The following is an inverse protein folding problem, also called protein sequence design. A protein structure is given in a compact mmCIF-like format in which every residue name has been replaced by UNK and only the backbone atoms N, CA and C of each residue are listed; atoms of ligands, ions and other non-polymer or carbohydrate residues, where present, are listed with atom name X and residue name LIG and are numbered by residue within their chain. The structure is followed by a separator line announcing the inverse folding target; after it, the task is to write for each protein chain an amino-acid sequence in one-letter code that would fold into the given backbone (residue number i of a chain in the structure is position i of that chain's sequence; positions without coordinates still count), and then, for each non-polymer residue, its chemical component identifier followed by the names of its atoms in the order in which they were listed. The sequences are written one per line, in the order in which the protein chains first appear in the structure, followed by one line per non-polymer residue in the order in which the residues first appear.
data_IF_655607636901
#
_entry.id   IF_655607636901
#
_cell.length_a   1.000
_cell.length_b   1.000
_cell.length_c   1.000
_cell.angle_alpha   90.00
_cell.angle_beta   90.00
_cell.angle_gamma   90.00
#
_symmetry.space_group_name_H-M   'P 1'
#
loop_
_entity.id
_entity.type
_entity.pdbx_description
1 polymer ?
#
# COMPACT_ATOMS: atom_id res chain seq x y z
N UNK A 1 -10.87 19.88 -7.84
CA UNK A 1 -11.98 19.73 -6.63
C UNK A 1 -12.20 18.45 -6.37
N UNK A 2 -12.76 17.69 -7.30
CA UNK A 2 -13.72 15.95 -6.84
C UNK A 2 -12.16 15.27 -6.07
N UNK A 3 -11.04 15.09 -6.50
CA UNK A 3 -9.68 14.64 -5.72
C UNK A 3 -9.69 15.18 -3.92
N UNK A 4 -9.84 16.47 -4.54
CA UNK A 4 -9.36 17.01 -2.45
C UNK A 4 -10.61 16.78 -1.77
N UNK A 5 -11.71 16.57 -2.51
CA UNK A 5 -13.19 15.84 -1.58
C UNK A 5 -12.63 14.75 -0.70
N UNK A 6 -11.96 13.84 -1.03
CA UNK A 6 -11.66 12.29 -1.00
C UNK A 6 -10.45 12.33 -0.09
N UNK A 7 -9.59 13.58 -0.24
CA UNK A 7 -7.99 13.72 0.65
C UNK A 7 -8.28 13.52 2.32
N UNK A 8 -7.58 12.81 2.84
CA UNK A 8 -7.08 12.76 4.25
C UNK A 8 -5.89 13.03 4.49
N UNK A 9 -5.70 14.08 5.39
CA UNK A 9 -4.03 14.52 5.78
C UNK A 9 -3.32 12.90 6.36
N UNK A 10 -2.32 13.73 5.66
CA UNK A 10 -0.95 12.28 5.59
C UNK A 10 -0.70 11.80 7.01
N UNK A 11 -1.06 11.16 7.30
CA UNK A 11 -0.80 10.45 9.39
C UNK A 11 0.68 11.03 9.06
N UNK A 12 1.53 11.03 10.50
CA UNK A 12 2.76 11.85 11.06
C UNK A 12 3.63 9.99 10.73
N UNK A 13 4.67 10.31 10.25
CA UNK A 13 5.60 8.99 10.86
C UNK A 13 6.05 8.87 12.00
N UNK A 14 6.08 7.68 12.30
CA UNK A 14 6.67 7.25 14.17
C UNK A 14 7.51 7.58 14.20
N UNK A 15 8.04 7.89 15.19
CA UNK A 15 9.40 8.51 15.80
C UNK A 15 10.54 7.26 15.63
N UNK A 16 11.62 7.72 15.26
CA UNK A 16 12.98 7.12 15.02
C UNK A 16 13.30 5.55 16.42
N UNK A 17 12.81 6.63 17.60
CA UNK A 17 13.27 5.29 18.49
C UNK A 17 12.49 4.04 18.59
N UNK A 18 10.71 4.39 18.39
CA UNK A 18 10.08 3.57 18.34
C UNK A 18 10.32 2.15 16.77
N UNK A 19 10.51 2.92 15.89
CA UNK A 19 11.11 2.31 14.62
C UNK A 19 12.05 1.49 14.96
N UNK A 20 12.86 1.37 15.61
CA UNK A 20 14.75 1.00 16.05
C UNK A 20 13.68 -0.14 16.87
N UNK A 21 12.33 0.08 17.47
CA UNK A 21 12.09 -0.68 18.86
C UNK A 21 11.65 -2.25 17.72
N UNK A 22 10.50 -1.52 17.12
CA UNK A 22 9.79 -2.37 16.38
C UNK A 22 10.42 -2.85 15.25
N UNK A 23 11.39 -2.55 14.23
CA UNK A 23 12.60 -3.35 13.54
C UNK A 23 13.57 -3.80 14.52
N UNK A 24 13.57 -4.33 15.14
CA UNK A 24 14.67 -5.08 16.03
C UNK A 24 13.44 -6.06 16.87
N UNK A 25 11.82 -5.88 17.10
CA UNK A 25 11.25 -7.25 17.42
C UNK A 25 11.24 -7.97 16.36
N UNK A 26 10.81 -7.27 14.91
CA UNK A 26 10.82 -7.89 13.20
C UNK A 26 12.31 -8.76 13.11
N UNK A 27 13.21 -8.52 13.63
CA UNK A 27 14.31 -9.47 13.62
C UNK A 27 14.74 -10.49 14.30
N UNK A 28 14.04 -10.21 15.51
CA UNK A 28 13.84 -11.24 16.68
C UNK A 28 12.77 -12.47 16.21
N UNK A 29 12.05 -12.32 15.21
CA UNK A 29 11.19 -13.49 14.81
C UNK A 29 11.32 -13.82 13.44
N UNK A 30 12.45 -13.04 12.79
CA UNK A 30 13.05 -13.73 11.71
C UNK A 30 14.48 -14.21 11.69
N UNK A 31 14.30 -15.36 12.98
CA UNK A 31 15.56 -15.89 13.28
C UNK A 31 16.09 -16.19 12.25
N UNK A 32 16.22 -17.02 10.84
CA UNK A 32 16.55 -17.71 9.75
C UNK A 32 17.39 -16.52 9.02
N UNK A 33 16.59 -15.07 9.40
CA UNK A 33 17.54 -13.73 8.22
C UNK A 33 16.59 -14.52 7.02
N UNK A 34 15.79 -14.52 6.54
CA UNK A 34 15.28 -14.56 5.37
C UNK A 34 14.46 -13.16 4.80
N UNK A 35 14.75 -12.56 5.88
CA UNK A 35 13.78 -11.17 5.22
C UNK A 35 12.56 -10.96 5.35
N UNK A 36 11.56 -11.90 5.54
CA UNK A 36 10.34 -11.92 6.24
C UNK A 36 9.65 -12.52 7.36
N UNK A 37 8.33 -12.40 7.65
CA UNK A 37 8.38 -12.67 8.83
C UNK A 37 6.73 -14.42 8.38
N UNK A 38 7.04 -15.56 8.44
CA UNK A 38 5.97 -16.18 8.31
C UNK A 38 4.58 -16.43 9.17
N UNK A 39 3.49 -16.42 9.09
CA UNK A 39 2.42 -16.71 9.99
C UNK A 39 2.88 -17.67 10.79
N UNK A 40 4.18 -18.64 10.83
CA UNK A 40 4.63 -19.16 12.18
C UNK A 40 5.61 -18.40 13.00
N UNK A 41 6.09 -18.06 12.05
CA UNK A 41 6.97 -17.25 13.20
C UNK A 41 6.25 -15.86 13.96
N UNK A 42 5.37 -15.31 13.28
CA UNK A 42 4.56 -14.34 13.65
C UNK A 42 3.72 -15.10 15.41
N UNK A 43 3.26 -16.20 14.98
CA UNK A 43 2.73 -16.88 16.19
C UNK A 43 3.99 -17.90 17.11
N UNK A 44 5.22 -17.25 17.04
CA UNK A 44 6.45 -17.76 18.13
C UNK A 44 6.99 -18.91 17.06
N UNK A 45 6.56 -19.60 16.07
CA UNK A 45 7.77 -20.19 15.79
C UNK A 45 8.22 -21.30 16.86
N UNK A 46 9.34 -22.39 16.58
CA UNK A 46 10.03 -23.54 16.77
C UNK A 46 11.03 -23.42 18.17
N UNK A 47 11.15 -21.39 18.13
CA UNK A 47 12.13 -21.43 18.89
C UNK A 47 11.55 -20.56 20.25
N UNK A 48 10.20 -20.07 20.14
CA UNK A 48 9.40 -19.77 22.29
C UNK A 48 10.02 -20.67 23.12
N UNK A 49 10.23 -20.28 24.05
CA UNK A 49 10.92 -21.11 24.87
C UNK A 49 9.43 -21.53 25.95
N UNK A 50 8.94 -22.39 25.94
CA UNK A 50 7.75 -23.00 26.92
C UNK A 50 7.09 -22.39 27.60
N UNK A 51 7.98 -21.51 28.34
CA UNK A 51 7.24 -19.76 29.18
C UNK A 51 6.63 -18.97 28.10
N UNK A 52 7.18 -18.78 27.19
CA UNK A 52 6.66 -17.81 25.29
C UNK A 52 5.85 -18.24 25.16
N UNK A 53 6.23 -19.79 24.80
CA UNK A 53 4.82 -20.44 24.24
C UNK A 53 3.41 -20.55 24.98
N UNK A 54 3.29 -20.24 26.29
CA UNK A 54 2.13 -20.75 27.31
C UNK A 54 1.70 -19.14 27.02
N UNK A 55 2.45 -18.12 27.20
CA UNK A 55 1.79 -16.49 26.67
C UNK A 55 1.32 -16.22 25.45
N UNK A 56 2.18 -16.83 24.31
CA UNK A 56 1.05 -16.68 23.27
C UNK A 56 0.08 -17.10 22.62
N UNK A 57 -0.79 -16.35 22.89
CA UNK A 57 -2.35 -16.77 23.26
C UNK A 57 -2.78 -16.97 20.99
N UNK A 58 -1.81 -16.78 20.17
CA UNK A 58 -2.23 -16.30 19.31
C UNK A 58 -1.29 -17.58 18.33
N UNK A 59 -2.41 -18.71 18.01
CA UNK A 59 -1.97 -19.63 16.86
C UNK A 59 -1.59 -19.21 15.12
N UNK A 60 -0.84 -20.55 14.38
CA UNK A 60 -0.89 -20.16 12.98
C UNK A 60 -2.12 -19.96 12.73
N UNK A 61 -2.90 -20.32 12.75
CA UNK A 61 -4.20 -20.35 11.94
C UNK A 61 -5.11 -19.25 12.42
N UNK A 62 -5.14 -18.69 13.49
CA UNK A 62 -5.72 -16.89 13.96
C UNK A 62 -4.47 -16.27 12.80
N UNK A 63 -3.25 -16.43 13.00
CA UNK A 63 -2.54 -15.33 12.03
C UNK A 63 -2.93 -15.40 10.67
N UNK A 64 -2.94 -16.73 10.24
CA UNK A 64 -3.48 -16.73 8.40
C UNK A 64 -4.85 -16.24 8.55
N UNK A 65 -5.86 -16.70 9.39
CA UNK A 65 -7.04 -15.95 9.34
C UNK A 65 -7.17 -14.47 8.98
N UNK A 66 -6.52 -13.70 9.60
CA UNK A 66 -6.05 -12.18 9.73
C UNK A 66 -5.37 -11.74 8.55
N UNK A 67 -4.27 -12.37 8.83
CA UNK A 67 -2.94 -11.85 7.74
C UNK A 67 -3.12 -12.29 6.48
N UNK A 68 -3.43 -13.43 6.34
CA UNK A 68 -3.57 -14.30 5.36
C UNK A 68 -1.98 -15.24 5.54
N UNK A 69 -1.93 -16.21 4.17
CA UNK A 69 -0.43 -16.70 3.97
C UNK A 69 0.20 -16.20 3.44
N UNK A 70 0.29 -15.00 3.68
CA UNK A 70 1.44 -14.71 2.73
C UNK A 70 2.68 -14.06 3.28
N UNK A 71 4.38 -13.83 2.96
CA UNK A 71 5.10 -13.46 3.67
C UNK A 71 4.97 -12.12 3.62
N UNK A 72 5.58 -11.66 5.60
CA UNK A 72 5.03 -10.61 5.86
C UNK A 72 6.78 -9.84 5.78
N UNK A 73 6.79 -8.79 5.28
CA UNK A 73 8.71 -8.40 5.18
C UNK A 73 8.19 -7.02 6.11
N UNK A 74 9.70 -6.39 6.45
CA UNK A 74 9.45 -5.23 7.33
C UNK A 74 8.46 -4.10 7.40
N UNK A 75 8.85 -3.87 6.18
CA UNK A 75 7.60 -2.67 5.94
C UNK A 75 5.77 -3.07 6.38
N UNK A 76 5.62 -3.97 6.10
CA UNK A 76 4.33 -4.62 5.98
C UNK A 76 4.15 -5.02 7.72
N UNK A 77 5.21 -5.42 8.04
CA UNK A 77 5.48 -5.72 9.75
C UNK A 77 4.86 -4.10 10.03
N UNK A 78 5.85 -2.95 10.05
CA UNK A 78 5.60 -1.83 10.38
C UNK A 78 4.38 -1.24 10.79
N UNK A 79 3.86 -1.49 9.10
CA UNK A 79 2.61 -1.04 9.05
C UNK A 79 1.49 -1.60 10.06
N UNK A 80 1.62 -2.53 10.43
CA UNK A 80 0.87 -3.95 11.53
C UNK A 80 1.09 -2.84 12.80
N UNK A 81 2.45 -3.04 13.28
CA UNK A 81 2.45 -2.67 14.54
C UNK A 81 2.99 -1.14 14.93
N UNK A 82 2.59 0.02 13.86
CA UNK A 82 2.43 1.34 14.10
C UNK A 82 0.95 1.21 14.78
N UNK A 83 1.39 2.56 15.80
CA UNK A 83 -0.19 2.97 16.48
C UNK A 83 -0.77 3.62 15.89
N UNK A 84 -2.70 3.49 16.15
CA UNK A 84 -3.73 4.30 15.00
C UNK A 84 -3.26 6.11 15.22
N UNK A 85 -3.36 6.56 13.65
CA UNK A 85 -3.37 7.43 13.35
C UNK A 85 -1.56 7.73 12.83
N UNK A 86 -0.21 6.97 12.76
CA UNK A 86 0.75 7.10 12.50
C UNK A 86 1.25 5.96 11.36
N UNK A 87 1.82 6.37 10.67
CA UNK A 87 2.74 5.90 9.35
C UNK A 87 3.86 4.89 10.10
N UNK A 88 4.26 4.12 9.36
CA UNK A 88 5.85 3.62 9.90
C UNK A 88 6.69 4.10 9.01
N UNK A 89 7.05 4.51 8.17
CA UNK A 89 8.07 5.09 7.09
C UNK A 89 7.34 5.76 5.95
N UNK A 90 7.87 6.95 5.31
CA UNK A 90 7.70 7.74 4.49
C UNK A 90 7.41 7.23 3.14
N UNK A 91 7.25 5.66 2.77
CA UNK A 91 7.54 4.84 1.70
C UNK A 91 5.90 3.50 1.91
N UNK A 92 5.35 4.09 3.17
CA UNK A 92 4.01 3.15 3.06
C UNK A 92 3.10 3.18 3.15
N UNK A 93 2.36 2.14 2.37
CA UNK A 93 1.24 2.56 1.87
C UNK A 93 -0.14 2.08 2.80
N UNK A 94 -0.24 1.59 3.29
CA UNK A 94 -1.39 1.69 4.25
C UNK A 94 -0.96 2.15 5.93
N UNK A 95 -2.37 2.43 6.52
CA UNK A 95 -2.01 2.82 7.75
C UNK A 95 -3.46 3.19 8.18
N UNK A 96 -3.65 3.58 9.72
CA UNK A 96 -4.95 3.84 10.53
C UNK A 96 -5.06 4.48 10.79
N UNK A 97 -6.45 5.64 10.73
CA UNK A 97 -6.83 6.73 11.38
C UNK A 97 -6.76 6.78 12.97
N UNK A 98 -7.13 7.88 13.23
CA UNK A 98 -6.62 7.46 15.18
C UNK A 98 -7.83 6.95 15.60
N UNK A 99 -9.04 6.48 14.80
CA UNK A 99 -10.31 5.87 15.34
C UNK A 99 -10.05 4.53 14.77
N UNK A 100 -9.25 4.03 14.90
CA UNK A 100 -8.06 2.60 13.93
C UNK A 100 -9.44 2.46 12.63
N UNK A 101 -9.65 3.39 11.61
CA UNK A 101 -10.12 2.54 10.40
C UNK A 101 -9.29 2.88 9.43
N UNK A 102 -8.94 1.81 8.28
CA UNK A 102 -8.09 1.61 7.29
C UNK A 102 -7.82 2.60 6.15
N UNK A 103 -6.44 3.36 6.17
CA UNK A 103 -6.46 4.21 5.04
C UNK A 103 -5.25 3.64 3.95
N UNK A 104 -4.85 3.99 2.80
CA UNK A 104 -4.53 3.54 1.80
C UNK A 104 -3.91 4.83 1.31
N UNK A 105 -2.16 4.78 0.86
CA UNK A 105 -2.16 5.80 -0.17
C UNK A 105 -2.58 5.52 -1.48
N UNK A 106 -3.42 6.18 -1.74
CA UNK A 106 -3.59 6.27 -3.26
C UNK A 106 -2.81 7.22 -4.30
N UNK A 107 -1.91 6.20 -5.37
CA UNK A 107 -1.31 7.69 -6.48
C UNK A 107 -1.99 6.55 -7.42
N UNK A 108 -1.94 8.17 -8.76
CA UNK A 108 -2.43 8.29 -9.84
C UNK A 108 -1.63 8.96 -11.12
N UNK A 109 -1.15 7.79 -11.38
CA UNK A 109 -0.28 8.12 -12.34
C UNK A 109 -0.86 8.62 -13.70
N UNK A 110 -2.22 8.93 -13.92
CA UNK A 110 -3.10 9.53 -15.03
C UNK A 110 -3.27 10.82 -15.08
N UNK A 111 -3.69 11.36 -13.40
CA UNK A 111 -3.78 12.69 -13.09
C UNK A 111 -2.69 13.36 -12.18
N UNK A 112 -1.28 12.46 -11.73
CA UNK A 112 -0.58 13.03 -11.57
C UNK A 112 -1.21 13.16 -9.66
N UNK A 113 -2.32 13.01 -9.03
CA UNK A 113 -2.81 12.69 -8.00
C UNK A 113 -2.11 11.51 -6.90
N UNK A 114 -1.71 12.08 -5.99
CA UNK A 114 -1.26 11.29 -4.45
C UNK A 114 -2.03 11.65 -3.43
N UNK A 115 -2.43 10.82 -2.61
CA UNK A 115 -3.37 11.34 -1.76
C UNK A 115 -3.80 10.24 -0.49
N UNK A 116 -3.84 10.60 0.69
CA UNK A 116 -4.40 9.45 1.69
C UNK A 116 -5.93 9.00 1.69
N UNK A 117 -6.24 7.80 1.54
CA UNK A 117 -7.96 7.75 0.97
C UNK A 117 -8.43 6.51 1.99
N UNK A 118 -9.59 6.97 2.21
CA UNK A 118 -9.82 4.98 3.05
C UNK A 118 -10.00 4.07 1.76
N UNK A 119 -9.87 2.99 2.45
CA UNK A 119 -9.83 1.44 1.71
C UNK A 119 -11.50 1.22 1.82
N UNK A 120 -12.08 1.28 2.96
CA UNK A 120 -13.44 1.16 2.39
C UNK A 120 -14.15 2.68 2.62
N UNK A 121 -14.05 3.28 1.40
CA UNK A 121 -14.98 5.10 1.22
C UNK A 121 -16.25 4.68 2.21
N UNK A 122 -16.67 5.54 3.10
CA UNK A 122 -18.01 5.96 3.79
C UNK A 122 -18.96 6.22 3.07
N UNK A 123 -20.17 5.99 2.98
CA UNK A 123 -21.45 6.29 1.68
C UNK A 123 -21.31 7.32 1.42
N UNK A 124 -20.65 8.60 1.75
CA UNK A 124 -21.05 9.66 1.67
C UNK A 124 -19.57 10.43 1.01
N UNK A 125 -18.61 9.57 0.97
CA UNK A 125 -17.76 9.33 0.15
C UNK A 125 -17.95 8.62 -1.48
N UNK A 126 -18.68 7.60 -1.71
CA UNK A 126 -18.97 6.59 -2.56
C UNK A 126 -19.20 7.57 -3.71
N UNK A 127 -20.13 7.68 -3.75
CA UNK A 127 -20.29 8.82 -5.15
C UNK A 127 -18.64 9.84 -5.95
N UNK A 128 -18.15 10.33 -4.67
CA UNK A 128 -16.69 11.23 -5.05
C UNK A 128 -15.41 10.40 -5.83
N UNK A 129 -15.60 9.28 -5.01
CA UNK A 129 -14.45 8.06 -5.34
C UNK A 129 -14.62 7.67 -6.75
N UNK A 130 -16.40 7.30 -6.94
CA UNK A 130 -17.30 6.25 -8.36
C UNK A 130 -16.23 7.61 -9.38
N UNK A 131 -16.94 9.06 -9.02
CA UNK A 131 -16.53 10.41 -9.76
C UNK A 131 -15.12 9.99 -10.21
N UNK A 132 -14.22 10.33 -9.45
CA UNK A 132 -12.81 10.00 -8.91
C UNK A 132 -12.18 9.26 -10.33
N UNK A 133 -12.71 8.03 -10.30
CA UNK A 133 -12.07 7.01 -11.16
C UNK A 133 -12.97 6.73 -12.67
N UNK A 134 -13.92 7.37 -12.52
CA UNK A 134 -14.77 7.84 -13.86
C UNK A 134 -13.77 9.07 -14.74
N UNK A 135 -13.48 9.89 -14.04
CA UNK A 135 -12.58 10.76 -14.38
C UNK A 135 -11.53 10.48 -15.17
N UNK A 136 -10.48 9.79 -14.10
CA UNK A 136 -9.49 8.65 -14.67
C UNK A 136 -8.89 7.63 -15.58
N UNK A 137 -10.61 7.22 -15.84
CA UNK A 137 -10.57 6.23 -16.70
C UNK A 137 -11.06 6.93 -18.30
N UNK A 138 -11.45 8.15 -18.16
CA UNK A 138 -11.55 8.92 -19.57
C UNK A 138 -10.62 9.76 -19.87
N UNK A 139 -9.72 10.14 -19.00
CA UNK A 139 -8.18 10.73 -19.52
C UNK A 139 -7.14 9.73 -19.86
N UNK A 140 -7.23 8.71 -19.16
CA UNK A 140 -6.62 7.24 -19.29
C UNK A 140 -7.43 6.98 -21.15
N UNK A 141 -8.55 7.01 -21.47
CA UNK A 141 -8.80 6.75 -23.05
C UNK A 141 -8.35 7.28 -23.45
N UNK A 142 -8.03 9.20 -23.10
CA UNK A 142 -7.96 10.16 -24.42
C UNK A 142 -6.30 10.13 -24.74
N UNK A 143 -5.59 9.61 -23.08
CA UNK A 143 -4.44 9.28 -23.70
C UNK A 143 -3.92 8.51 -24.77
N UNK A 144 -4.71 7.22 -24.51
CA UNK A 144 -4.93 6.18 -25.82
C UNK A 144 -5.12 6.35 -27.28
N UNK A 145 -5.91 7.06 -26.98
CA UNK A 145 -6.05 7.75 -28.49
C UNK A 145 -5.37 8.94 -28.97
N UNK A 146 -4.80 9.67 -28.03
CA UNK A 146 -3.86 10.48 -28.58
C UNK A 146 -2.46 9.87 -29.06
N UNK A 147 -2.07 8.71 -28.41
CA UNK A 147 -0.64 8.00 -28.16
C UNK A 147 -1.00 7.60 -29.75
N UNK A 148 -2.30 6.93 -30.06
CA UNK A 148 -2.56 6.11 -31.40
C UNK A 148 -2.63 6.66 -32.48
N UNK A 149 -3.01 8.42 -32.47
CA UNK A 149 -2.81 9.12 -33.27
C UNK A 149 -1.65 9.88 -33.39
N UNK A 150 -0.69 9.58 -32.83
CA UNK A 150 0.74 10.22 -32.96
C UNK A 150 1.48 9.62 -33.82
N UNK A 151 1.43 7.78 -32.84
CA UNK A 151 2.08 6.87 -33.70
C UNK A 151 1.45 6.56 -35.27
N UNK A 152 0.19 6.87 -35.70
CA UNK A 152 -0.13 6.34 -36.99
C UNK A 152 0.01 7.51 -37.93
N UNK A 153 0.21 9.49 -37.02
CA UNK A 153 1.37 10.25 -37.84
C UNK A 153 2.75 10.11 -38.61
N UNK A 154 3.16 9.56 -37.14
CA UNK A 154 4.56 8.86 -37.18
C UNK A 154 5.08 8.14 -38.30
N UNK A 155 4.08 6.68 -38.50
CA UNK A 155 4.36 5.89 -39.59
C UNK A 155 3.97 6.60 -41.07
N UNK A 156 2.76 7.35 -41.41
CA UNK A 156 2.82 7.96 -42.54
C UNK A 156 4.16 8.89 -42.90
N UNK A 157 4.46 9.60 -41.81
CA UNK A 157 5.64 10.72 -42.19
C UNK A 157 6.79 9.83 -42.43
N UNK A 158 6.90 8.54 -41.87
CA UNK A 158 8.16 7.78 -42.15
C UNK A 158 7.55 7.03 -43.88
N UNK A 159 6.46 6.33 -44.11
CA UNK A 159 6.40 6.32 -44.99
C UNK A 159 6.39 7.46 -46.21
N UNK A 160 6.09 8.26 -46.11
CA UNK A 160 6.09 9.61 -47.12
C UNK A 160 7.63 9.76 -47.02
N UNK A 161 8.53 9.34 -46.33
CA UNK A 161 10.16 9.73 -46.62
C UNK A 161 10.96 8.88 -47.33
N UNK A 162 10.46 7.72 -46.76
CA UNK A 162 10.78 6.34 -47.75
C UNK A 162 10.53 6.53 -49.16
N UNK A 163 9.22 7.48 -49.54
CA UNK A 163 8.57 7.65 -51.40
C UNK A 163 9.58 8.57 -51.75
N UNK A 164 10.62 9.36 -51.36
CA UNK A 164 11.06 10.62 -51.81
C UNK A 164 12.40 10.18 -52.37
N UNK A 165 12.77 9.09 -51.33
CA UNK A 165 14.38 8.61 -51.81
C UNK A 165 14.25 7.24 -53.14
#
# INVERSE_FOLDING_TARGET
EEYEAVRLPEPPTVGERERQEITRLYRSMDLEGKGYCSAFDIAGGDHADFKVRLRNTIDEASVKLILGDQPIGLQQFMELMCEDGFRGTDSTIHAKTEHGRPIVRYTSDVVGFQAWIFVDAPPEQVEQVKKAKALENEVRQWRAQAAAKARARAVAAAEAAVAWE
#
